data_IF_336831761360
#
_entry.id   IF_336831761360
#
_cell.length_a   1.000
_cell.length_b   1.000
_cell.length_c   1.000
_cell.angle_alpha   90.00
_cell.angle_beta   90.00
_cell.angle_gamma   90.00
#
_symmetry.space_group_name_H-M   'P 1'
#
loop_
_entity.id
_entity.type
_entity.pdbx_description
1 polymer ?
#
# COMPACT_ATOMS: atom_id res chain seq x y z
N UNK A 1 -0.70 9.74 -23.75
CA UNK A 1 -1.27 8.04 -23.19
C UNK A 1 -1.00 7.86 -21.13
N UNK A 2 -2.15 7.44 -20.93
CA UNK A 2 -2.35 7.28 -18.66
C UNK A 2 -1.67 6.15 -19.18
N UNK A 3 -0.80 5.76 -18.17
CA UNK A 3 -0.34 4.61 -17.77
C UNK A 3 -0.98 4.04 -16.80
N UNK A 4 -1.45 2.94 -17.07
CA UNK A 4 -2.47 1.59 -16.53
C UNK A 4 -1.42 1.14 -15.22
N UNK A 5 -2.19 1.43 -13.91
CA UNK A 5 -1.30 0.89 -12.58
C UNK A 5 -1.03 -0.78 -12.99
N UNK A 6 0.19 -1.18 -12.66
CA UNK A 6 0.46 -2.96 -12.76
C UNK A 6 0.42 -3.23 -11.19
N UNK A 7 1.20 -2.57 -9.89
CA UNK A 7 1.20 -2.97 -9.14
C UNK A 7 -0.22 -1.93 -7.89
N UNK A 8 -0.43 -2.46 -6.73
CA UNK A 8 -0.99 -1.78 -5.73
C UNK A 8 0.16 -2.00 -4.57
N UNK A 9 0.50 -0.68 -3.63
CA UNK A 9 1.31 -0.73 -2.72
C UNK A 9 0.96 -1.02 -1.46
N UNK A 10 1.29 -1.78 -0.34
CA UNK A 10 1.00 -1.58 1.10
C UNK A 10 1.43 -0.47 1.71
N UNK A 11 0.94 -0.38 2.69
CA UNK A 11 1.21 0.67 3.99
C UNK A 11 2.81 0.76 4.11
N UNK A 12 3.27 -1.13 5.04
CA UNK A 12 4.50 -0.95 5.18
C UNK A 12 5.39 -0.73 3.75
N UNK A 13 5.17 -0.73 2.27
CA UNK A 13 6.14 -0.35 1.49
C UNK A 13 6.39 1.49 1.25
N UNK A 14 5.33 1.81 1.49
CA UNK A 14 5.84 3.21 1.73
C UNK A 14 6.51 3.64 3.06
N UNK A 15 5.75 3.52 4.22
CA UNK A 15 6.89 4.01 5.20
C UNK A 15 8.28 3.39 5.37
N UNK A 16 8.76 2.03 4.37
CA UNK A 16 9.90 1.77 4.16
C UNK A 16 10.73 2.74 3.02
N UNK A 17 10.03 3.41 2.26
CA UNK A 17 10.45 4.03 1.65
C UNK A 17 10.80 5.37 2.09
N UNK A 18 10.17 5.87 2.53
CA UNK A 18 10.07 7.06 3.42
C UNK A 18 11.11 7.16 4.46
N UNK A 19 11.11 6.05 5.29
CA UNK A 19 12.09 6.26 6.46
C UNK A 19 13.36 5.82 6.45
N UNK A 20 14.28 6.89 6.31
CA UNK A 20 15.76 6.22 5.64
C UNK A 20 16.15 5.06 6.86
N UNK A 21 16.01 5.19 7.75
CA UNK A 21 16.40 4.31 8.82
C UNK A 21 15.76 2.74 9.29
N UNK A 22 14.98 2.84 8.50
CA UNK A 22 13.62 1.71 8.06
C UNK A 22 14.87 0.64 7.14
N UNK A 23 14.48 -0.42 7.99
CA UNK A 23 15.14 -1.56 7.48
C UNK A 23 15.26 -2.40 6.22
N UNK A 24 14.05 -2.03 5.89
CA UNK A 24 13.97 -1.98 4.02
C UNK A 24 13.86 -0.73 3.54
N UNK A 25 13.97 0.11 3.99
CA UNK A 25 14.17 1.41 3.14
C UNK A 25 15.14 1.09 1.61
N UNK A 26 16.13 0.74 1.67
CA UNK A 26 17.13 0.62 0.29
C UNK A 26 16.25 0.26 -0.81
N UNK A 27 15.48 -1.26 -0.88
CA UNK A 27 14.53 -2.05 -1.62
C UNK A 27 13.71 -1.40 -1.87
N UNK A 28 12.94 -1.10 -1.18
CA UNK A 28 11.78 0.12 -1.40
C UNK A 28 11.71 0.85 -2.06
N UNK A 29 12.97 1.72 -1.72
CA UNK A 29 13.46 3.01 -2.90
C UNK A 29 13.71 2.72 -4.01
N UNK A 30 14.51 1.12 -4.10
CA UNK A 30 15.40 1.24 -5.54
C UNK A 30 13.92 0.94 -6.40
N UNK A 31 13.30 0.15 -5.87
CA UNK A 31 11.63 -0.43 -6.44
C UNK A 31 11.31 0.96 -7.00
N UNK A 32 11.30 2.01 -6.70
CA UNK A 32 10.19 3.08 -6.85
C UNK A 32 11.06 3.53 -8.20
N UNK A 33 12.21 4.08 -8.33
CA UNK A 33 13.29 4.29 -8.89
C UNK A 33 13.54 3.49 -10.11
N UNK A 34 13.16 2.36 -10.34
CA UNK A 34 12.79 1.69 -11.18
C UNK A 34 11.03 1.66 -11.97
N UNK A 35 10.38 1.91 -11.29
CA UNK A 35 8.90 2.01 -11.69
C UNK A 35 8.67 3.76 -12.84
N UNK A 36 8.08 3.29 -13.65
CA UNK A 36 7.78 4.26 -14.19
C UNK A 36 6.22 5.71 -13.52
N UNK A 37 6.42 6.43 -13.94
CA UNK A 37 5.55 7.24 -13.40
C UNK A 37 3.82 6.76 -13.40
N UNK A 38 3.08 6.51 -12.24
CA UNK A 38 1.72 5.57 -12.71
C UNK A 38 1.55 4.65 -12.80
N UNK A 39 2.86 3.64 -12.84
CA UNK A 39 3.00 2.13 -13.06
C UNK A 39 2.39 1.57 -11.51
N UNK A 40 2.96 2.34 -10.26
CA UNK A 40 2.89 2.01 -9.04
C UNK A 40 0.99 2.74 -8.52
N UNK A 41 0.45 2.02 -7.82
CA UNK A 41 -0.82 2.71 -7.49
C UNK A 41 -0.41 2.75 -5.61
N UNK A 42 -1.41 3.52 -5.34
CA UNK A 42 -1.94 4.07 -3.77
C UNK A 42 -3.39 3.56 -3.28
N UNK A 43 -3.90 3.07 -2.37
CA UNK A 43 -4.96 3.13 -2.06
C UNK A 43 -5.38 4.21 -1.20
N UNK A 44 -6.57 4.97 -1.24
CA UNK A 44 -6.94 6.00 -0.88
C UNK A 44 -6.71 6.04 0.72
N UNK A 45 -7.22 4.68 1.52
CA UNK A 45 -6.97 4.87 3.04
C UNK A 45 -5.50 4.69 3.64
N UNK A 46 -4.31 3.99 2.72
CA UNK A 46 -3.53 3.94 2.68
C UNK A 46 -2.72 4.88 2.96
N UNK A 47 -2.61 6.06 2.59
CA UNK A 47 -2.71 7.45 2.48
C UNK A 47 -2.10 7.52 4.11
N UNK A 48 -3.59 8.18 4.93
CA UNK A 48 -3.64 8.03 6.25
C UNK A 48 -3.15 6.93 7.17
N UNK A 49 -2.55 5.89 6.57
CA UNK A 49 -2.36 4.75 7.67
C UNK A 49 -0.27 4.90 7.51
N UNK A 50 -0.04 5.52 6.49
CA UNK A 50 1.29 5.72 6.34
C UNK A 50 1.57 7.21 6.99
N UNK A 51 0.35 8.28 6.92
CA UNK A 51 0.39 9.68 8.13
C UNK A 51 0.36 8.94 9.25
N UNK A 52 -0.74 8.18 9.62
CA UNK A 52 -0.29 7.95 11.14
C UNK A 52 0.82 7.15 11.50
N UNK A 53 1.46 6.12 10.43
CA UNK A 53 2.54 5.39 11.35
C UNK A 53 3.69 6.40 11.43
N UNK A 54 4.02 7.13 10.61
CA UNK A 54 5.20 8.17 10.29
C UNK A 54 4.56 9.00 11.62
N UNK A 55 3.69 9.31 11.89
CA UNK A 55 3.67 10.55 13.07
C UNK A 55 3.14 10.30 14.41
N UNK A 56 2.81 9.22 14.55
CA UNK A 56 2.38 8.08 15.55
C UNK A 56 3.39 8.63 17.13
N UNK A 57 2.68 9.08 17.78
CA UNK A 57 3.38 9.67 19.30
C UNK A 57 3.52 7.87 19.90
N UNK A 58 5.19 8.14 20.43
CA UNK A 58 5.75 6.45 21.04
C UNK A 58 6.22 5.62 19.80
N UNK A 59 6.12 6.05 18.90
CA UNK A 59 6.35 5.20 17.44
C UNK A 59 7.55 5.64 17.27
N UNK A 60 8.31 4.36 15.86
CA UNK A 60 9.75 4.31 16.04
C UNK A 60 9.97 5.25 15.25
N UNK A 61 9.30 6.07 14.38
CA UNK A 61 9.92 7.24 13.60
C UNK A 61 9.55 8.73 13.91
N UNK A 62 8.62 8.89 14.72
CA UNK A 62 8.47 10.49 14.81
C UNK A 62 8.08 11.68 14.02
N UNK A 63 7.93 11.46 12.70
CA UNK A 63 8.12 12.45 12.27
C UNK A 63 7.22 13.66 12.31
N UNK A 64 7.47 14.87 12.17
CA UNK A 64 6.63 15.52 11.99
C UNK A 64 4.98 16.12 11.26
N UNK A 65 3.92 16.67 11.37
CA UNK A 65 2.91 16.05 10.64
C UNK A 65 3.32 16.84 9.32
N UNK A 66 4.29 18.17 9.40
CA UNK A 66 4.72 18.46 7.95
C UNK A 66 5.40 17.75 6.99
N UNK A 67 6.57 16.95 7.60
CA UNK A 67 7.44 16.29 7.22
C UNK A 67 6.60 14.67 6.83
N UNK A 68 5.82 14.29 7.11
CA UNK A 68 5.27 13.37 7.14
C UNK A 68 3.92 13.81 5.39
N UNK A 69 3.22 14.65 5.48
CA UNK A 69 2.46 15.62 4.40
C UNK A 69 3.64 15.47 3.09
N UNK A 70 4.84 15.91 3.17
CA UNK A 70 5.72 16.59 2.05
C UNK A 70 6.14 14.61 1.43
N UNK A 71 6.81 14.27 2.44
CA UNK A 71 7.06 13.06 2.39
C UNK A 71 5.60 11.78 1.37
N UNK A 72 4.64 12.16 1.90
CA UNK A 72 3.60 11.49 1.12
C UNK A 72 2.96 11.99 -0.24
N UNK A 73 3.08 13.54 -0.24
CA UNK A 73 2.97 14.61 -1.58
C UNK A 73 3.92 13.70 -2.71
N UNK A 74 5.28 13.33 -1.78
CA UNK A 74 6.20 12.95 -3.20
C UNK A 74 6.25 12.07 -3.37
N UNK A 75 5.61 11.05 -3.06
CA UNK A 75 4.80 9.64 -3.17
C UNK A 75 3.64 9.63 -4.22
N UNK A 76 3.10 10.66 -4.29
CA UNK A 76 1.49 10.88 -4.93
C UNK A 76 1.91 11.69 -6.05
N UNK A 77 3.00 12.58 -6.11
CA UNK A 77 3.77 12.52 -8.07
C UNK A 77 3.82 11.46 -8.67
N UNK A 78 4.22 10.33 -8.02
CA UNK A 78 4.92 9.62 -9.21
C UNK A 78 4.00 8.00 -9.03
N UNK A 79 2.59 8.23 -8.41
CA UNK A 79 1.69 6.82 -8.11
C UNK A 79 0.55 7.36 -8.69
N UNK A 80 -0.38 6.40 -9.07
CA UNK A 80 -1.87 6.69 -8.84
C UNK A 80 -2.57 6.74 -7.84
N UNK A 81 -3.67 7.28 -7.44
CA UNK A 81 -4.62 7.19 -6.16
C UNK A 81 -5.26 5.97 -6.66
N UNK A 82 -5.90 5.51 -5.90
CA UNK A 82 -6.98 4.91 -5.96
C UNK A 82 -7.79 4.49 -5.09
N UNK A 83 -8.74 3.75 -5.50
CA UNK A 83 -10.10 3.35 -4.01
C UNK A 83 -11.14 2.91 -3.98
N UNK A 84 -11.58 2.65 -3.78
CA UNK A 84 -12.65 1.97 -3.22
C UNK A 84 -14.14 3.29 -3.55
N UNK A 85 -15.17 2.97 -4.22
CA UNK A 85 -16.72 3.66 -3.97
C UNK A 85 -17.17 3.71 -2.33
N UNK A 86 -17.47 4.57 -1.89
CA UNK A 86 -18.38 4.42 -0.46
C UNK A 86 -19.42 3.25 -0.24
N UNK A 87 -19.70 2.65 -1.23
CA UNK A 87 -21.04 1.45 -1.51
C UNK A 87 -19.57 0.38 -0.99
N UNK A 88 -18.64 -0.04 -2.00
CA UNK A 88 -17.78 -1.04 -2.18
C UNK A 88 -17.01 -1.02 -1.08
N UNK A 89 -16.54 0.44 -0.09
CA UNK A 89 -16.01 -0.48 0.83
C UNK A 89 -16.98 -0.47 1.95
N UNK A 90 -18.10 -0.08 2.15
CA UNK A 90 -19.22 -0.45 2.99
C UNK A 90 -19.23 -2.14 3.02
N UNK A 91 -19.87 -2.67 1.87
CA UNK A 91 -19.32 -4.00 1.47
C UNK A 91 -18.37 -5.10 1.13
N UNK A 92 -17.46 -4.40 1.73
CA UNK A 92 -16.04 -4.99 1.77
C UNK A 92 -15.60 -4.92 3.37
N UNK A 93 -16.00 -4.45 4.64
CA UNK A 93 -16.13 -4.48 5.47
C UNK A 93 -16.96 -5.56 6.35
N UNK A 94 -18.54 -5.74 5.24
CA UNK A 94 -19.78 -6.44 5.90
C UNK A 94 -18.84 -7.84 5.62
N UNK A 95 -18.33 -8.06 4.48
CA UNK A 95 -17.80 -9.36 3.81
C UNK A 95 -16.90 -9.89 4.67
N UNK A 96 -15.36 -9.14 5.14
CA UNK A 96 -14.59 -9.28 6.13
C UNK A 96 -15.51 -9.46 7.35
N UNK A 97 -16.22 -9.26 7.73
CA UNK A 97 -16.88 -9.34 9.17
C UNK A 97 -17.53 -10.96 9.28
N UNK A 98 -18.55 -11.11 7.79
CA UNK A 98 -18.86 -12.56 7.27
C UNK A 98 -17.92 -13.56 7.78
N UNK A 99 -16.43 -12.95 7.33
CA UNK A 99 -16.19 -14.23 7.12
C UNK A 99 -14.74 -13.85 8.57
N UNK A 100 -15.48 -14.36 9.68
CA UNK A 100 -15.11 -13.98 11.11
C UNK A 100 -13.25 -12.52 11.39
N UNK A 101 -13.19 -11.75 10.14
CA UNK A 101 -12.11 -10.83 10.37
C UNK A 101 -11.93 -10.31 11.32
N UNK A 102 -10.91 -9.81 12.27
CA UNK A 102 -10.93 -9.09 13.57
C UNK A 102 -9.67 -7.85 13.14
N UNK A 103 -10.14 -6.86 13.91
CA UNK A 103 -8.57 -5.38 14.09
C UNK A 103 -8.57 -4.95 12.80
N UNK A 104 -6.78 -4.88 12.67
CA UNK A 104 -6.55 -4.34 11.81
C UNK A 104 -6.57 -4.55 10.42
N UNK A 105 -7.07 -5.98 10.71
CA UNK A 105 -6.39 -6.48 9.45
C UNK A 105 -7.78 -6.27 8.90
N UNK A 106 -8.78 -5.66 8.63
CA UNK A 106 -9.89 -4.85 7.96
C UNK A 106 -8.38 -3.97 6.91
N UNK A 107 -7.78 -3.52 7.46
CA UNK A 107 -7.24 -2.84 6.53
C UNK A 107 -6.38 -3.20 5.14
N UNK A 108 -5.67 -4.35 5.30
CA UNK A 108 -5.10 -5.15 4.47
C UNK A 108 -6.12 -5.36 3.45
N UNK A 109 -7.24 -5.93 3.98
CA UNK A 109 -8.66 -6.54 3.09
C UNK A 109 -9.20 -5.45 2.06
N UNK A 110 -8.78 -3.73 2.63
CA UNK A 110 -9.42 -3.02 1.82
C UNK A 110 -8.40 -2.82 0.69
N UNK A 111 -7.05 -3.24 1.13
CA UNK A 111 -5.81 -2.73 0.00
C UNK A 111 -6.49 -3.88 -1.04
N UNK A 112 -6.25 -5.07 -0.92
CA UNK A 112 -6.70 -6.37 -2.08
C UNK A 112 -7.89 -5.89 -2.93
N UNK A 113 -9.17 -5.72 -2.05
CA UNK A 113 -10.21 -5.27 -2.38
C UNK A 113 -9.98 -4.18 -3.36
N UNK A 114 -9.27 -3.00 -3.10
CA UNK A 114 -9.16 -1.90 -4.31
C UNK A 114 -8.66 -1.79 -5.36
N UNK A 115 -7.19 -3.26 -5.60
CA UNK A 115 -6.50 -3.53 -6.47
C UNK A 115 -7.77 -4.53 -7.11
N UNK A 116 -8.53 -5.48 -6.89
CA UNK A 116 -9.44 -5.90 -7.44
C UNK A 116 -10.57 -5.02 -8.60
N UNK A 117 -11.28 -3.91 -7.64
CA UNK A 117 -11.76 -3.39 -8.20
C UNK A 117 -11.08 -2.43 -9.41
N UNK A 118 -10.28 -1.84 -8.92
CA UNK A 118 -9.20 -1.21 -10.27
C UNK A 118 -8.27 -1.68 -11.24
N UNK A 119 -8.50 -3.12 -11.34
CA UNK A 119 -8.17 -4.42 -12.40
C UNK A 119 -6.55 -4.55 -12.00
N UNK A 120 -6.24 -4.27 -10.95
CA UNK A 120 -5.15 -4.61 -10.48
C UNK A 120 -4.37 -5.51 -9.85
N UNK A 121 -3.88 -6.83 -10.28
CA UNK A 121 -3.55 -7.71 -10.33
C UNK A 121 -2.56 -8.14 -9.16
N UNK A 122 -1.60 -7.16 -8.52
CA UNK A 122 -0.29 -7.44 -8.34
C UNK A 122 -0.48 -6.65 -7.03
N UNK A 123 -0.04 -7.01 -5.46
CA UNK A 123 0.49 -6.20 -4.70
C UNK A 123 1.60 -6.61 -4.27
N UNK A 124 2.28 -5.35 -3.49
CA UNK A 124 3.74 -5.20 -3.59
C UNK A 124 3.31 -4.89 -1.85
N UNK A 125 4.11 -5.78 -1.03
CA UNK A 125 4.26 -5.56 0.54
C UNK A 125 5.42 -6.09 1.16
N UNK A 126 5.66 -6.05 2.11
CA UNK A 126 6.39 -6.95 2.98
C UNK A 126 6.24 -7.86 3.70
N UNK A 127 4.91 -8.22 3.87
CA UNK A 127 4.19 -8.75 4.71
C UNK A 127 3.20 -9.90 3.49
N UNK A 128 4.20 -10.79 2.62
CA UNK A 128 3.39 -11.41 1.68
C UNK A 128 2.59 -12.79 2.17
N UNK A 129 3.19 -13.20 2.93
CA UNK A 129 2.49 -14.79 3.65
C UNK A 129 1.03 -13.89 3.31
N UNK A 130 0.74 -13.36 4.99
CA UNK A 130 -0.12 -12.60 4.85
C UNK A 130 -1.39 -12.12 4.32
N UNK A 131 -0.57 -11.66 3.19
CA UNK A 131 -1.41 -10.95 1.80
C UNK A 131 -2.06 -11.94 1.28
N UNK A 132 -0.87 -12.92 0.83
CA UNK A 132 -1.22 -14.05 -0.04
C UNK A 132 -2.84 -15.18 0.94
N UNK A 133 -2.32 -15.16 2.27
CA UNK A 133 -3.87 -15.73 2.24
C UNK A 133 -4.93 -15.09 2.51
N UNK A 134 -4.80 -13.81 2.35
CA UNK A 134 -6.17 -12.85 2.59
C UNK A 134 -6.74 -13.01 0.83
N UNK A 135 -5.76 -13.20 0.04
CA UNK A 135 -6.38 -12.97 -2.00
C UNK A 135 -5.24 -13.78 -2.37
N UNK A 136 -5.82 -15.16 -2.01
CA UNK A 136 -5.15 -16.02 -2.74
C UNK A 136 -5.12 -16.26 -4.28
N UNK A 137 -5.70 -15.21 -4.61
CA UNK A 137 -6.03 -14.50 -6.81
C UNK A 137 -5.12 -13.54 -6.84
N UNK A 138 -4.76 -12.95 -5.90
CA UNK A 138 -3.93 -11.96 -6.35
C UNK A 138 -2.12 -12.55 -6.16
N UNK A 139 -1.24 -11.87 -7.29
CA UNK A 139 -0.17 -11.95 -7.31
C UNK A 139 0.53 -11.05 -6.25
N UNK A 140 1.31 -11.78 -5.38
CA UNK A 140 1.51 -10.75 -3.82
C UNK A 140 3.36 -11.08 -3.99
N UNK A 141 3.89 -9.98 -3.88
CA UNK A 141 5.58 -9.86 -3.96
C UNK A 141 5.87 -8.71 -3.18
N UNK A 142 6.89 -9.10 -2.89
CA UNK A 142 8.24 -8.38 -2.31
C UNK A 142 8.40 -6.80 -2.87
N UNK A 143 9.09 -5.83 -2.49
CA UNK A 143 9.53 -4.78 -3.45
C UNK A 143 11.02 -5.66 -4.06
N UNK A 144 11.54 -6.30 -3.40
CA UNK A 144 12.59 -7.08 -3.79
C UNK A 144 12.80 -8.25 -5.34
N UNK A 145 11.42 -8.49 -5.37
CA UNK A 145 11.14 -9.73 -5.85
C UNK A 145 10.29 -9.04 -7.07
N UNK A 146 9.80 -7.89 -7.39
CA UNK A 146 9.05 -7.22 -8.13
C UNK A 146 9.46 -7.55 -9.62
N UNK A 147 10.83 -7.49 -10.06
CA UNK A 147 11.56 -8.25 -11.41
C UNK A 147 11.36 -10.04 -11.63
N UNK A 148 10.86 -10.56 -10.72
CA UNK A 148 10.63 -11.98 -10.70
C UNK A 148 9.37 -12.94 -11.28
N UNK A 149 9.83 -13.17 -12.64
CA UNK A 149 8.43 -14.14 -13.07
C UNK A 149 7.20 -14.95 -12.64
#
# INVERSE_FOLDING_TARGET
MTIRPKALLDTNVLVAALELKHEHHGPSIAMFNRARDGELAVAAHVIAETYSTLTRAGGLFRWLPDEAWQGIASVMRVTTLVGLSPAAQLDAVRIFAEKHGIGPRIYDYLIGEAAMQNGIDRIITWNTSHMRSLFPKLRVTAPTDVDRP
#
